data_IF_148591017359
#
_entry.id   IF_148591017359
#
_cell.length_a   1.000
_cell.length_b   1.000
_cell.length_c   1.000
_cell.angle_alpha   90.00
_cell.angle_beta   90.00
_cell.angle_gamma   90.00
#
_symmetry.space_group_name_H-M   'P 1'
#
loop_
_entity.id
_entity.type
_entity.pdbx_description
1 polymer ?
2 polymer ?
3 water ?
#
# COMPACT_ATOMS: atom_id res chain seq x y z
N UNK A 1 -1.31 14.93 -9.73
CA UNK A 1 -0.61 13.63 -9.47
C UNK A 1 -1.44 12.69 -8.62
N UNK A 2 -1.33 12.82 -7.30
CA UNK A 2 -2.10 11.95 -6.43
C UNK A 2 -3.59 12.23 -6.54
N UNK A 3 -4.37 11.16 -6.54
CA UNK A 3 -5.81 11.22 -6.63
C UNK A 3 -6.42 11.27 -5.23
N UNK A 4 -5.55 11.17 -4.23
CA UNK A 4 -5.99 11.20 -2.84
C UNK A 4 -5.62 12.55 -2.21
N UNK A 5 -6.60 13.18 -1.54
CA UNK A 5 -6.27 14.47 -0.92
C UNK A 5 -5.16 14.28 0.12
N UNK A 6 -4.32 15.30 0.24
CA UNK A 6 -3.22 15.29 1.19
C UNK A 6 -3.75 15.07 2.59
N UNK A 7 -4.83 15.77 2.94
CA UNK A 7 -5.41 15.62 4.27
C UNK A 7 -5.76 14.16 4.60
N UNK A 8 -6.31 13.43 3.63
CA UNK A 8 -6.67 12.03 3.84
C UNK A 8 -5.40 11.19 4.02
N UNK A 9 -4.34 11.58 3.33
CA UNK A 9 -3.06 10.90 3.40
C UNK A 9 -2.50 10.97 4.82
N UNK A 10 -2.96 11.95 5.59
CA UNK A 10 -2.52 12.12 6.96
C UNK A 10 -3.45 11.45 7.99
N UNK A 11 -4.36 10.60 7.52
CA UNK A 11 -5.28 9.90 8.42
C UNK A 11 -4.46 8.95 9.30
N UNK A 12 -4.72 8.96 10.60
CA UNK A 12 -4.00 8.08 11.54
C UNK A 12 -4.72 6.73 11.58
N UNK A 13 -3.98 5.64 11.39
CA UNK A 13 -4.62 4.33 11.37
C UNK A 13 -3.96 3.24 12.23
N UNK A 14 -4.73 2.22 12.59
CA UNK A 14 -4.23 1.10 13.39
C UNK A 14 -4.38 -0.13 12.52
N UNK A 15 -3.29 -0.55 11.86
CA UNK A 15 -3.34 -1.73 10.99
C UNK A 15 -3.74 -2.98 11.77
N UNK A 16 -4.45 -3.88 11.09
CA UNK A 16 -4.87 -5.15 11.69
C UNK A 16 -3.63 -6.05 11.73
N UNK A 17 -3.69 -7.17 12.48
CA UNK A 17 -2.57 -8.11 12.61
C UNK A 17 -1.78 -8.44 11.34
N UNK A 18 -2.44 -9.03 10.35
CA UNK A 18 -1.78 -9.39 9.09
C UNK A 18 -1.13 -8.21 8.35
N UNK A 19 -1.81 -7.08 8.26
CA UNK A 19 -1.20 -5.94 7.58
C UNK A 19 -0.01 -5.46 8.41
N UNK A 20 -0.17 -5.46 9.74
CA UNK A 20 0.88 -5.01 10.64
C UNK A 20 2.14 -5.85 10.45
N UNK A 21 1.96 -7.16 10.34
CA UNK A 21 3.08 -8.07 10.15
C UNK A 21 3.80 -7.73 8.85
N UNK A 22 3.02 -7.39 7.83
CA UNK A 22 3.60 -7.06 6.53
C UNK A 22 4.46 -5.79 6.62
N UNK A 23 3.96 -4.77 7.30
CA UNK A 23 4.70 -3.53 7.43
C UNK A 23 5.97 -3.74 8.24
N UNK A 24 5.85 -4.45 9.36
CA UNK A 24 7.01 -4.69 10.20
C UNK A 24 8.09 -5.48 9.47
N UNK A 25 7.71 -6.30 8.49
CA UNK A 25 8.69 -7.08 7.74
C UNK A 25 9.66 -6.16 7.01
N UNK A 26 9.23 -4.93 6.72
CA UNK A 26 10.11 -3.98 6.04
C UNK A 26 10.57 -2.81 6.92
N UNK A 27 10.59 -3.01 8.23
CA UNK A 27 11.08 -1.96 9.10
C UNK A 27 10.13 -1.18 9.99
N UNK A 28 8.83 -1.28 9.74
CA UNK A 28 7.82 -0.56 10.52
C UNK A 28 8.05 -0.83 12.01
N UNK A 29 8.01 0.23 12.82
CA UNK A 29 8.26 0.10 14.26
C UNK A 29 7.09 0.42 15.20
N UNK A 30 5.94 0.82 14.66
CA UNK A 30 4.79 1.21 15.48
C UNK A 30 3.51 0.37 15.37
N UNK A 31 2.51 0.71 16.19
CA UNK A 31 1.21 0.05 16.18
C UNK A 31 0.20 0.91 15.42
N UNK A 32 0.55 2.18 15.23
CA UNK A 32 -0.31 3.11 14.52
C UNK A 32 0.57 3.89 13.56
N UNK A 33 -0.03 4.32 12.45
CA UNK A 33 0.69 5.04 11.39
C UNK A 33 -0.23 6.03 10.72
N UNK A 34 0.31 6.87 9.85
CA UNK A 34 -0.56 7.74 9.06
C UNK A 34 -0.64 6.91 7.79
N UNK A 35 -1.57 7.21 6.91
CA UNK A 35 -1.68 6.42 5.69
C UNK A 35 -0.41 6.53 4.86
N UNK A 36 0.19 7.72 4.88
CA UNK A 36 1.41 7.97 4.14
C UNK A 36 2.51 6.97 4.53
N UNK A 37 2.60 6.64 5.82
CA UNK A 37 3.60 5.67 6.25
C UNK A 37 3.19 4.27 5.82
N UNK A 38 1.90 3.99 5.85
CA UNK A 38 1.41 2.67 5.44
C UNK A 38 1.76 2.46 3.96
N UNK A 39 1.53 3.48 3.15
CA UNK A 39 1.83 3.43 1.73
C UNK A 39 3.34 3.33 1.46
N UNK A 40 4.16 3.95 2.32
CA UNK A 40 5.61 3.90 2.16
C UNK A 40 6.10 2.45 2.30
N UNK A 41 5.79 1.84 3.44
CA UNK A 41 6.21 0.47 3.71
C UNK A 41 5.62 -0.51 2.70
N UNK A 42 4.36 -0.28 2.32
CA UNK A 42 3.73 -1.17 1.35
C UNK A 42 4.50 -1.10 0.03
N UNK A 43 4.92 0.10 -0.36
CA UNK A 43 5.70 0.24 -1.58
C UNK A 43 7.01 -0.54 -1.45
N UNK A 44 7.72 -0.33 -0.34
CA UNK A 44 8.99 -1.01 -0.09
C UNK A 44 8.81 -2.53 -0.17
N UNK A 45 7.71 -3.01 0.40
CA UNK A 45 7.39 -4.43 0.39
C UNK A 45 7.30 -4.97 -1.04
N UNK A 46 6.52 -4.29 -1.88
CA UNK A 46 6.33 -4.70 -3.29
C UNK A 46 7.64 -4.58 -4.08
N UNK A 47 8.31 -3.44 -3.92
CA UNK A 47 9.56 -3.20 -4.60
C UNK A 47 10.52 -4.33 -4.19
N UNK A 48 10.74 -4.50 -2.90
CA UNK A 48 11.66 -5.54 -2.45
C UNK A 48 11.34 -6.93 -2.98
N UNK A 49 10.08 -7.37 -2.92
CA UNK A 49 9.72 -8.70 -3.41
C UNK A 49 9.52 -8.78 -4.93
N UNK A 50 9.70 -7.65 -5.62
CA UNK A 50 9.54 -7.58 -7.07
C UNK A 50 8.22 -8.16 -7.55
N UNK A 51 7.13 -7.74 -6.92
CA UNK A 51 5.80 -8.23 -7.28
C UNK A 51 5.23 -7.58 -8.53
N UNK A 52 5.83 -6.46 -8.95
CA UNK A 52 5.37 -5.74 -10.12
C UNK A 52 5.86 -6.41 -11.40
N UNK A 53 5.18 -6.12 -12.51
CA UNK A 53 5.57 -6.69 -13.79
C UNK A 53 6.80 -5.94 -14.31
N UNK A 54 7.82 -6.67 -14.74
CA UNK A 54 9.05 -6.06 -15.25
C UNK A 54 8.88 -5.15 -16.45
N UNK A 55 7.91 -5.47 -17.30
CA UNK A 55 7.69 -4.69 -18.50
C UNK A 55 6.74 -3.53 -18.26
N UNK A 56 5.69 -3.78 -17.49
CA UNK A 56 4.72 -2.74 -17.16
C UNK A 56 4.69 -2.68 -15.64
N UNK A 57 5.64 -1.94 -15.09
CA UNK A 57 5.83 -1.83 -13.65
C UNK A 57 4.72 -1.25 -12.81
N UNK A 58 3.62 -0.82 -13.42
CA UNK A 58 2.51 -0.33 -12.60
C UNK A 58 1.57 -1.51 -12.30
N UNK A 59 1.80 -2.64 -12.96
CA UNK A 59 0.98 -3.83 -12.72
C UNK A 59 1.65 -4.65 -11.61
N UNK A 60 0.90 -4.92 -10.55
CA UNK A 60 1.41 -5.70 -9.42
C UNK A 60 0.67 -7.04 -9.34
N UNK A 61 1.43 -8.13 -9.21
CA UNK A 61 0.84 -9.46 -9.10
C UNK A 61 0.91 -9.90 -7.64
N UNK A 62 -0.23 -10.30 -7.09
CA UNK A 62 -0.25 -10.72 -5.69
C UNK A 62 -1.05 -12.00 -5.39
N UNK A 63 -1.40 -12.76 -6.43
CA UNK A 63 -2.18 -13.99 -6.26
C UNK A 63 -1.50 -15.03 -5.35
N UNK A 64 -0.17 -15.02 -5.31
CA UNK A 64 0.54 -15.97 -4.47
C UNK A 64 1.31 -15.21 -3.42
N UNK A 65 0.66 -14.23 -2.80
CA UNK A 65 1.33 -13.43 -1.80
C UNK A 65 0.32 -13.04 -0.74
N UNK A 66 0.80 -12.82 0.48
CA UNK A 66 -0.05 -12.41 1.57
C UNK A 66 -0.81 -11.15 1.16
N UNK A 67 -0.16 -10.32 0.34
CA UNK A 67 -0.80 -9.09 -0.12
C UNK A 67 -2.08 -9.41 -0.88
N UNK A 68 -2.08 -10.52 -1.61
CA UNK A 68 -3.25 -10.92 -2.35
C UNK A 68 -4.39 -11.25 -1.40
N UNK A 69 -4.07 -11.94 -0.32
CA UNK A 69 -5.10 -12.28 0.66
C UNK A 69 -5.63 -11.02 1.33
N UNK A 70 -4.75 -10.05 1.54
CA UNK A 70 -5.14 -8.80 2.19
C UNK A 70 -6.01 -7.88 1.32
N UNK A 71 -5.67 -7.79 0.03
CA UNK A 71 -6.40 -6.95 -0.94
C UNK A 71 -7.58 -7.64 -1.60
N UNK A 72 -7.58 -8.97 -1.55
CA UNK A 72 -8.66 -9.75 -2.14
C UNK A 72 -8.67 -9.76 -3.66
N UNK A 73 -7.51 -9.50 -4.27
CA UNK A 73 -7.37 -9.49 -5.73
C UNK A 73 -6.11 -10.23 -6.13
N UNK A 74 -6.05 -10.75 -7.37
CA UNK A 74 -4.87 -11.48 -7.83
C UNK A 74 -3.80 -10.51 -8.34
N UNK A 75 -4.24 -9.30 -8.68
CA UNK A 75 -3.36 -8.25 -9.20
C UNK A 75 -4.12 -6.92 -9.21
N UNK A 76 -3.37 -5.83 -9.36
CA UNK A 76 -3.97 -4.50 -9.40
C UNK A 76 -3.02 -3.50 -10.06
N UNK A 77 -3.55 -2.35 -10.47
CA UNK A 77 -2.75 -1.29 -11.11
C UNK A 77 -2.43 -0.20 -10.09
N UNK A 78 -1.16 0.15 -9.98
CA UNK A 78 -0.72 1.19 -9.05
C UNK A 78 -1.37 2.52 -9.43
N UNK A 79 -1.85 2.63 -10.66
CA UNK A 79 -2.46 3.88 -11.11
C UNK A 79 -3.86 4.13 -10.56
N UNK A 80 -4.45 3.10 -9.95
CA UNK A 80 -5.79 3.23 -9.38
C UNK A 80 -5.65 3.60 -7.91
N UNK A 81 -5.25 4.85 -7.66
CA UNK A 81 -5.03 5.33 -6.30
C UNK A 81 -6.19 5.07 -5.34
N UNK A 82 -7.40 5.50 -5.70
CA UNK A 82 -8.55 5.31 -4.83
C UNK A 82 -8.82 3.82 -4.53
N UNK A 83 -8.69 2.96 -5.54
CA UNK A 83 -8.92 1.53 -5.33
C UNK A 83 -7.93 0.93 -4.33
N UNK A 84 -6.67 1.33 -4.42
CA UNK A 84 -5.64 0.85 -3.50
C UNK A 84 -5.97 1.27 -2.07
N UNK A 85 -6.36 2.53 -1.88
CA UNK A 85 -6.71 3.03 -0.55
C UNK A 85 -7.90 2.24 0.02
N UNK A 86 -8.89 1.99 -0.83
CA UNK A 86 -10.09 1.25 -0.44
C UNK A 86 -9.71 -0.16 0.06
N UNK A 87 -8.82 -0.83 -0.67
CA UNK A 87 -8.37 -2.16 -0.29
C UNK A 87 -7.57 -2.11 1.01
N UNK A 88 -6.86 -1.01 1.21
CA UNK A 88 -6.05 -0.84 2.41
C UNK A 88 -6.89 -0.61 3.65
N UNK A 89 -7.94 0.19 3.50
CA UNK A 89 -8.84 0.50 4.62
C UNK A 89 -9.52 -0.71 5.27
N UNK A 90 -9.69 -1.78 4.50
CA UNK A 90 -10.32 -3.01 4.99
C UNK A 90 -9.35 -3.81 5.87
N UNK A 91 -8.10 -3.35 5.93
CA UNK A 91 -7.08 -4.04 6.71
C UNK A 91 -6.63 -3.21 7.90
N UNK A 92 -7.43 -2.21 8.24
CA UNK A 92 -7.09 -1.35 9.35
C UNK A 92 -8.31 -0.62 9.90
N UNK A 93 -8.11 0.00 11.05
CA UNK A 93 -9.13 0.77 11.73
C UNK A 93 -8.67 2.22 11.78
N UNK A 94 -9.54 3.14 11.38
CA UNK A 94 -9.19 4.56 11.40
C UNK A 94 -9.21 5.08 12.83
N UNK A 95 -8.09 5.66 13.27
CA UNK A 95 -7.97 6.22 14.62
C UNK A 95 -8.49 7.66 14.64
N UNK A 96 -7.90 8.50 13.80
CA UNK A 96 -8.27 9.90 13.75
C UNK A 96 -8.27 10.44 12.33
N UNK A 97 -9.40 11.01 11.96
CA UNK A 97 -9.59 11.56 10.63
C UNK A 97 -9.46 13.09 10.65
N UNK B 1 8.11 5.52 -15.34
CA UNK B 1 7.80 4.15 -15.84
C UNK B 1 8.11 3.07 -14.81
N UNK B 2 9.06 3.35 -13.92
CA UNK B 2 9.43 2.37 -12.91
C UNK B 2 8.34 2.21 -11.84
N UNK B 3 8.36 1.07 -11.15
CA UNK B 3 7.39 0.79 -10.10
C UNK B 3 7.37 1.90 -9.07
N UNK B 4 8.55 2.34 -8.63
CA UNK B 4 8.61 3.39 -7.62
C UNK B 4 8.10 4.73 -8.15
N UNK B 5 8.28 4.99 -9.44
CA UNK B 5 7.76 6.22 -10.02
C UNK B 5 6.24 6.23 -9.83
N UNK B 6 5.57 5.19 -10.32
CA UNK B 6 4.12 5.08 -10.20
C UNK B 6 3.66 5.09 -8.74
N UNK B 7 4.33 4.31 -7.89
CA UNK B 7 3.96 4.23 -6.48
C UNK B 7 4.08 5.58 -5.77
N UNK B 8 5.12 6.34 -6.11
CA UNK B 8 5.34 7.65 -5.51
C UNK B 8 4.20 8.64 -5.81
N UNK B 9 3.46 8.41 -6.89
CA UNK B 9 2.35 9.32 -7.25
C UNK B 9 1.16 9.25 -6.30
N UNK B 10 1.03 8.15 -5.56
CA UNK B 10 -0.07 8.01 -4.62
C UNK B 10 0.02 8.99 -3.46
N UNK B 11 1.24 9.40 -3.14
CA UNK B 11 1.47 10.32 -2.03
C UNK B 11 1.92 11.70 -2.50
N UNK B 12 1.30 12.75 -1.96
CA UNK B 12 1.65 14.13 -2.33
C UNK B 12 2.82 14.65 -1.50
#
# INVERSE_FOLDING_TARGET
>A
GSQIPASEQETLVRPKPLLLKLLKSVGAQKDTYTMKEVLFYLGQYIMTKRLYDEKQQHIVYCSNDLLGDLFGVPSFSVKEHRKIYTMIYRNLVVVNQQESSDSGTSVSEN
>B
LTFEHWWAQLTS
#
